data_IF_574396155217
#
_entry.id   IF_574396155217
#
_cell.length_a   1.000
_cell.length_b   1.000
_cell.length_c   1.000
_cell.angle_alpha   90.00
_cell.angle_beta   90.00
_cell.angle_gamma   90.00
#
_symmetry.space_group_name_H-M   'P 1'
#
loop_
_entity.id
_entity.type
_entity.pdbx_description
1 polymer ?
#
# COMPACT_ATOMS: atom_id res chain seq x y z
N UNK A 1 53.82 -11.04 -61.99
CA UNK A 1 53.56 -10.88 -60.26
C UNK A 1 54.07 -10.10 -59.40
N UNK A 2 53.30 -9.51 -59.00
CA UNK A 2 53.32 -8.16 -58.18
C UNK A 2 51.84 -7.34 -57.79
N UNK A 3 51.45 -7.95 -56.98
CA UNK A 3 50.17 -7.12 -56.37
C UNK A 3 49.67 -7.34 -55.02
N UNK A 4 50.33 -8.94 -54.74
CA UNK A 4 49.52 -9.65 -53.22
C UNK A 4 49.54 -8.85 -51.98
N UNK A 5 50.86 -8.35 -52.14
CA UNK A 5 50.65 -7.51 -50.65
C UNK A 5 49.65 -6.41 -50.01
N UNK A 6 49.06 -5.69 -51.57
CA UNK A 6 47.73 -4.73 -51.56
C UNK A 6 46.51 -5.54 -51.34
N UNK A 7 46.75 -6.70 -52.07
CA UNK A 7 45.09 -7.48 -52.25
C UNK A 7 44.83 -8.08 -50.47
N UNK A 8 45.69 -8.47 -50.21
CA UNK A 8 46.03 -9.13 -48.85
C UNK A 8 45.83 -8.08 -47.88
N UNK A 9 46.41 -6.85 -47.78
CA UNK A 9 45.75 -5.99 -46.61
C UNK A 9 44.26 -5.59 -47.22
N UNK A 10 43.75 -5.35 -48.13
CA UNK A 10 42.48 -5.03 -48.31
C UNK A 10 41.27 -6.31 -47.90
N UNK A 11 42.21 -7.29 -47.94
CA UNK A 11 41.43 -8.50 -47.33
C UNK A 11 40.97 -8.65 -45.76
N UNK A 12 42.12 -8.54 -45.28
CA UNK A 12 42.26 -7.96 -43.75
C UNK A 12 41.07 -6.51 -43.39
N UNK A 13 41.67 -5.69 -44.01
CA UNK A 13 40.95 -4.23 -43.63
C UNK A 13 39.10 -4.82 -43.86
N UNK A 14 38.85 -5.36 -45.04
CA UNK A 14 37.26 -5.82 -45.23
C UNK A 14 36.82 -6.78 -44.22
N UNK A 15 37.62 -7.93 -44.20
CA UNK A 15 37.35 -8.75 -42.77
C UNK A 15 37.03 -7.96 -41.29
N UNK A 16 38.12 -6.91 -40.71
CA UNK A 16 38.36 -5.99 -39.75
C UNK A 16 37.01 -5.69 -39.85
N UNK A 17 36.21 -4.94 -41.27
CA UNK A 17 35.22 -3.92 -40.99
C UNK A 17 33.70 -5.31 -40.76
N UNK A 18 34.00 -6.49 -41.50
CA UNK A 18 32.65 -7.30 -40.93
C UNK A 18 32.58 -8.00 -39.59
N UNK A 19 33.84 -7.87 -38.65
CA UNK A 19 34.09 -8.05 -37.56
C UNK A 19 33.40 -6.74 -36.60
N UNK A 20 33.84 -5.64 -37.31
CA UNK A 20 33.44 -4.57 -36.25
C UNK A 20 31.67 -4.32 -36.60
N UNK A 21 31.18 -4.63 -37.88
CA UNK A 21 29.53 -4.34 -37.69
C UNK A 21 28.70 -5.48 -37.62
N UNK A 22 29.37 -6.69 -36.94
CA UNK A 22 28.99 -7.92 -36.14
C UNK A 22 28.92 -7.35 -34.86
N UNK A 23 30.08 -6.69 -34.53
CA UNK A 23 29.78 -6.49 -32.88
C UNK A 23 29.06 -5.49 -32.58
N UNK A 24 29.14 -4.55 -33.56
CA UNK A 24 28.04 -2.98 -33.46
C UNK A 24 26.48 -3.86 -33.66
N UNK A 25 25.70 -5.10 -34.27
CA UNK A 25 25.04 -5.52 -34.41
C UNK A 25 24.54 -6.08 -33.05
N UNK A 26 25.41 -7.01 -32.41
CA UNK A 26 25.34 -7.51 -31.32
C UNK A 26 25.21 -6.55 -30.09
N UNK A 27 25.92 -5.37 -29.71
CA UNK A 27 25.43 -4.56 -29.20
C UNK A 27 24.29 -3.96 -29.09
N UNK A 28 23.74 -3.39 -30.44
CA UNK A 28 22.54 -3.38 -30.61
C UNK A 28 21.24 -4.01 -30.03
N UNK A 29 21.38 -4.94 -30.28
CA UNK A 29 20.63 -6.45 -30.14
C UNK A 29 20.05 -6.35 -27.92
N UNK A 30 21.85 -6.21 -27.88
CA UNK A 30 22.14 -6.89 -26.10
C UNK A 30 21.06 -5.64 -25.70
N UNK A 31 21.21 -4.52 -26.31
CA UNK A 31 20.77 -2.97 -25.70
C UNK A 31 19.05 -2.96 -25.87
N UNK A 32 18.72 -3.74 -27.33
CA UNK A 32 17.35 -3.78 -27.02
C UNK A 32 16.63 -5.05 -26.27
N UNK A 33 17.57 -6.18 -26.05
CA UNK A 33 16.87 -7.22 -25.18
C UNK A 33 16.63 -6.37 -24.26
N UNK A 34 17.67 -5.98 -23.18
CA UNK A 34 17.62 -5.27 -22.15
C UNK A 34 16.62 -4.11 -21.61
N UNK A 35 16.43 -3.21 -22.48
CA UNK A 35 15.28 -2.49 -22.81
C UNK A 35 14.25 -3.11 -22.86
N UNK A 36 13.78 -4.03 -23.00
CA UNK A 36 12.59 -4.83 -23.30
C UNK A 36 12.27 -5.59 -22.10
N UNK A 37 13.29 -6.17 -21.47
CA UNK A 37 13.63 -6.84 -20.30
C UNK A 37 13.43 -5.92 -19.02
N UNK A 38 13.67 -4.53 -18.94
CA UNK A 38 13.60 -3.59 -18.34
C UNK A 38 11.99 -3.10 -18.05
N UNK A 39 11.24 -2.69 -19.17
CA UNK A 39 9.95 -2.68 -19.66
C UNK A 39 8.85 -3.28 -18.66
N UNK A 40 9.29 -4.81 -19.49
CA UNK A 40 8.78 -5.41 -18.79
C UNK A 40 9.03 -5.81 -17.15
N UNK A 41 10.17 -5.94 -16.93
CA UNK A 41 9.95 -5.98 -15.28
C UNK A 41 9.51 -4.75 -14.70
N UNK A 42 9.39 -3.45 -14.96
CA UNK A 42 8.60 -2.24 -14.82
C UNK A 42 7.08 -2.57 -14.52
N UNK A 43 6.50 -3.22 -15.47
CA UNK A 43 5.21 -3.79 -15.61
C UNK A 43 5.10 -4.95 -14.36
N UNK A 44 5.55 -5.53 -14.43
CA UNK A 44 5.53 -6.71 -13.37
C UNK A 44 5.68 -6.26 -11.80
N UNK A 45 7.00 -5.18 -11.39
CA UNK A 45 6.84 -4.36 -10.57
C UNK A 45 5.30 -3.62 -9.98
N UNK A 46 4.81 -2.94 -11.18
CA UNK A 46 4.00 -1.97 -11.40
C UNK A 46 2.30 -3.01 -10.30
N UNK A 47 2.20 -3.82 -11.39
CA UNK A 47 1.33 -4.90 -11.02
C UNK A 47 1.66 -5.75 -9.71
N UNK A 48 2.47 -5.95 -9.13
CA UNK A 48 2.71 -6.62 -7.56
C UNK A 48 2.48 -5.69 -6.92
N UNK A 49 3.01 -4.22 -6.68
CA UNK A 49 2.59 -2.89 -6.11
C UNK A 49 1.20 -2.59 -6.08
N UNK A 50 0.36 -2.63 -7.52
CA UNK A 50 -1.15 -2.71 -6.73
C UNK A 50 -1.97 -3.60 -6.80
N UNK A 51 -1.23 -5.02 -6.50
CA UNK A 51 -2.36 -6.01 -5.95
C UNK A 51 -1.70 -5.43 -4.39
N UNK A 52 -0.38 -5.57 -3.69
CA UNK A 52 -0.27 -5.15 -2.51
C UNK A 52 -0.87 -3.96 -1.89
N UNK A 53 -1.27 -2.83 -2.48
CA UNK A 53 -1.96 -1.68 -1.90
C UNK A 53 -3.26 -2.26 -1.78
N UNK A 54 -3.68 -2.71 -2.50
CA UNK A 54 -5.14 -3.19 -3.01
C UNK A 54 -5.43 -4.36 -1.39
N UNK A 55 -4.61 -5.18 -1.51
CA UNK A 55 -4.71 -6.09 0.04
C UNK A 55 -4.43 -5.27 0.88
N UNK A 56 -3.24 -4.35 1.15
CA UNK A 56 -3.30 -3.47 2.57
C UNK A 56 -4.53 -2.30 2.63
N UNK A 57 -5.35 -1.92 2.19
CA UNK A 57 -6.42 -1.50 1.69
C UNK A 57 -7.91 -2.01 1.93
N UNK A 58 -7.94 -3.51 1.78
CA UNK A 58 -9.02 -4.41 2.18
C UNK A 58 -8.47 -4.69 4.07
N UNK A 59 -7.54 -5.17 4.03
CA UNK A 59 -7.40 -5.16 5.23
C UNK A 59 -7.15 -3.73 6.12
N UNK A 60 -6.98 -3.09 5.72
CA UNK A 60 -7.34 -1.72 6.68
C UNK A 60 -8.88 -1.62 6.78
N UNK A 61 -9.88 -1.83 5.95
CA UNK A 61 -10.96 -1.51 6.23
C UNK A 61 -11.85 -2.58 6.87
N UNK A 62 -11.17 -3.96 6.64
CA UNK A 62 -11.77 -4.81 7.61
C UNK A 62 -11.59 -4.76 9.19
N UNK A 63 -9.74 -3.84 9.03
CA UNK A 63 -9.97 -3.54 10.88
C UNK A 63 -10.40 -2.43 11.24
N UNK A 64 -10.73 -1.51 10.19
CA UNK A 64 -11.17 0.05 10.44
C UNK A 64 -13.41 -0.72 10.99
N UNK A 65 -13.85 -1.77 10.16
CA UNK A 65 -15.11 -2.18 10.26
C UNK A 65 -15.18 -2.70 11.93
N UNK A 66 -14.30 -3.39 12.47
CA UNK A 66 -13.90 -4.79 13.83
C UNK A 66 -13.66 -3.43 14.40
N UNK A 67 -12.80 -2.39 14.97
CA UNK A 67 -12.92 -1.17 15.64
C UNK A 67 -14.05 -0.58 15.63
N UNK A 68 -14.67 -0.10 14.63
CA UNK A 68 -16.45 0.15 14.70
C UNK A 68 -17.20 -0.41 15.42
N UNK A 69 -17.08 -1.75 15.51
CA UNK A 69 -18.24 -2.63 16.03
C UNK A 69 -17.76 -2.76 17.44
N UNK A 70 -16.64 -2.84 17.83
CA UNK A 70 -15.96 -2.92 19.03
C UNK A 70 -16.35 -1.51 19.86
N UNK A 71 -15.98 -0.48 19.47
CA UNK A 71 -16.73 0.75 19.62
C UNK A 71 -18.46 1.05 19.94
N UNK A 72 -19.23 0.53 19.07
CA UNK A 72 -20.55 0.39 19.12
C UNK A 72 -21.02 -0.51 20.21
N UNK A 73 -20.12 -1.71 20.46
CA UNK A 73 -20.58 -2.52 21.66
C UNK A 73 -20.21 -1.93 23.02
N UNK A 74 -18.96 -1.14 22.97
CA UNK A 74 -18.64 -0.49 24.08
C UNK A 74 -19.00 0.76 24.57
N UNK A 75 -20.05 1.61 23.42
CA UNK A 75 -20.80 2.53 24.20
C UNK A 75 -22.09 2.15 24.45
N UNK A 76 -22.81 0.46 23.88
CA UNK A 76 -24.16 0.50 24.13
C UNK A 76 -24.06 -0.49 25.73
N UNK A 77 -22.87 -0.91 26.23
CA UNK A 77 -22.45 -1.34 27.83
C UNK A 77 -22.35 -0.54 28.36
N UNK A 78 -22.00 0.90 28.18
CA UNK A 78 -21.64 2.12 28.84
C UNK A 78 -22.83 2.29 29.45
N UNK A 79 -23.86 2.89 28.29
CA UNK A 79 -25.12 3.51 28.08
C UNK A 79 -25.89 2.81 29.26
N UNK A 80 -25.71 0.66 29.51
CA UNK A 80 -26.86 0.06 29.90
C UNK A 80 -26.05 0.27 31.59
N UNK A 81 -24.97 0.51 31.63
CA UNK A 81 -24.27 0.86 33.01
C UNK A 81 -24.85 2.23 33.75
N UNK A 82 -24.63 3.46 32.45
CA UNK A 82 -25.33 4.81 33.39
C UNK A 82 -26.66 4.47 33.40
N UNK A 83 -27.48 3.60 32.42
CA UNK A 83 -29.00 3.51 33.04
C UNK A 83 -29.38 2.96 34.17
N UNK A 84 -28.70 1.80 34.66
CA UNK A 84 -28.51 0.99 36.10
C UNK A 84 -28.19 1.90 37.34
N UNK A 85 -27.24 2.49 37.28
CA UNK A 85 -26.77 3.26 37.67
C UNK A 85 -27.81 4.82 38.14
N UNK A 86 -28.40 5.46 37.44
CA UNK A 86 -29.26 6.04 37.52
C UNK A 86 -30.60 5.82 38.33
N UNK A 87 -31.09 4.36 37.66
CA UNK A 87 -31.87 3.55 38.38
C UNK A 87 -31.47 3.49 39.65
N UNK A 88 -30.62 2.84 40.08
CA UNK A 88 -30.22 2.54 41.40
C UNK A 88 -30.19 3.79 42.65
N UNK A 89 -29.35 4.92 41.57
CA UNK A 89 -29.97 6.24 42.70
C UNK A 89 -31.02 6.96 42.63
N UNK A 90 -32.20 6.96 41.89
CA UNK A 90 -33.44 7.57 41.96
C UNK A 90 -33.94 7.30 42.95
N UNK A 91 -34.40 7.35 43.82
CA UNK A 91 -34.96 6.77 45.25
C UNK A 91 -34.21 7.85 46.13
N UNK A 92 -32.60 7.86 46.25
CA UNK A 92 -31.73 8.76 46.96
C UNK A 92 -31.95 10.12 46.64
N UNK A 93 -32.11 10.12 44.94
CA UNK A 93 -31.68 11.71 44.88
C UNK A 93 -33.56 12.44 44.59
N UNK A 94 -34.29 11.34 44.63
CA UNK A 94 -35.58 11.84 45.21
C UNK A 94 -36.00 12.42 46.54
N UNK A 95 -35.08 11.23 47.58
CA UNK A 95 -35.26 12.01 49.15
C UNK A 95 -34.41 13.13 49.05
N UNK A 96 -33.34 13.02 48.46
CA UNK A 96 -32.60 14.48 48.67
C UNK A 96 -32.86 15.50 47.96
N UNK A 97 -34.14 15.61 47.15
CA UNK A 97 -34.94 16.71 46.40
C UNK A 97 -35.89 17.04 47.54
N UNK A 98 -36.69 15.91 47.99
CA UNK A 98 -37.83 16.27 49.00
C UNK A 98 -37.43 16.77 50.77
N UNK A 99 -36.19 16.74 50.62
CA UNK A 99 -35.19 17.14 51.91
C UNK A 99 -35.27 18.81 51.92
N UNK A 100 -34.68 18.67 50.76
CA UNK A 100 -34.13 20.56 50.29
C UNK A 100 -35.40 21.23 50.36
N UNK A 101 -36.66 20.62 49.50
CA UNK A 101 -37.58 21.34 49.05
C UNK A 101 -37.99 21.60 50.81
N UNK A 102 -38.56 20.66 51.70
CA UNK A 102 -38.44 20.88 52.73
C UNK A 102 -38.06 21.46 53.63
N UNK A 103 -36.95 21.78 53.54
CA UNK A 103 -35.43 23.05 54.04
C UNK A 103 -36.05 24.38 53.87
N UNK A 104 -36.49 24.35 52.39
CA UNK A 104 -36.72 25.67 51.92
C UNK A 104 -38.20 26.18 52.04
N UNK A 105 -38.97 25.73 52.47
CA UNK A 105 -40.61 25.87 52.27
C UNK A 105 -41.46 25.38 52.88
N UNK A 106 -41.05 24.29 53.78
CA UNK A 106 -41.80 23.85 55.11
C UNK A 106 -42.01 24.53 56.29
N UNK A 107 -41.82 25.61 56.18
CA UNK A 107 -42.69 26.78 57.24
C UNK A 107 -44.03 27.21 56.45
#
# INVERSE_FOLDING_TARGET
>A
MTNTTLEKMQEIEQAAEDVLASYKDQIKLLRDEQTARLEELSLVYDKETEIAVQSLAKKKEEEIKKLEQDLELTVQKNQTKVEAALTDKKADLARAIVEKVVEAYGH
#
